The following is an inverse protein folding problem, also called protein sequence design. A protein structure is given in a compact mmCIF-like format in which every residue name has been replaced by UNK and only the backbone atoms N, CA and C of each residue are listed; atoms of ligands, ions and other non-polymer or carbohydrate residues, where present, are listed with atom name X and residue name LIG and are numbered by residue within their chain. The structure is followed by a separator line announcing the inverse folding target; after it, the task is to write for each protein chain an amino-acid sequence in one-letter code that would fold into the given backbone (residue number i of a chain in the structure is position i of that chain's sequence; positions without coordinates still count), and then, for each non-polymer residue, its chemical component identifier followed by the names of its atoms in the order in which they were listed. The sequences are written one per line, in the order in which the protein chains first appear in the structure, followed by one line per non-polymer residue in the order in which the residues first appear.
data_IF_287030623889
#
_entry.id   IF_287030623889
#
_cell.length_a   1.000
_cell.length_b   1.000
_cell.length_c   1.000
_cell.angle_alpha   90.00
_cell.angle_beta   90.00
_cell.angle_gamma   90.00
#
_symmetry.space_group_name_H-M   'P 1'
#
loop_
_entity.id
_entity.type
_entity.pdbx_description
1 polymer ?
#
# COMPACT_ATOMS: atom_id res chain seq x y z
N UNK A 1 3.04 -5.75 25.64
CA UNK A 1 2.46 -7.38 25.20
C UNK A 1 1.39 -6.46 24.05
N UNK A 2 0.63 -5.70 24.48
CA UNK A 2 -0.65 -5.26 22.96
C UNK A 2 -0.14 -4.59 22.57
N UNK A 3 1.30 -3.57 21.97
CA UNK A 3 1.24 -2.90 21.13
C UNK A 3 1.87 -3.89 20.10
N UNK A 4 2.90 -5.50 20.85
CA UNK A 4 3.29 -6.52 20.03
C UNK A 4 2.41 -7.22 18.95
N UNK A 5 1.22 -7.36 20.08
CA UNK A 5 0.27 -8.28 19.63
C UNK A 5 -0.93 -7.90 18.36
N UNK A 6 -1.12 -5.70 18.50
CA UNK A 6 -1.53 -5.26 17.62
C UNK A 6 -0.48 -5.15 16.11
N UNK A 7 0.19 -5.33 16.61
CA UNK A 7 1.36 -5.32 15.20
C UNK A 7 1.43 -6.44 14.77
N UNK A 8 1.67 -7.52 15.09
CA UNK A 8 1.30 -8.84 14.21
C UNK A 8 0.46 -9.25 13.61
N UNK A 9 -0.93 -8.57 14.20
CA UNK A 9 -2.25 -8.93 14.01
C UNK A 9 -2.53 -8.33 12.78
N UNK A 10 -2.18 -6.80 12.75
CA UNK A 10 -2.90 -5.72 12.03
C UNK A 10 -1.85 -6.09 10.53
N UNK A 11 -0.22 -6.45 10.36
CA UNK A 11 0.56 -7.14 9.66
C UNK A 11 0.36 -8.67 8.51
N UNK A 12 -0.47 -9.39 9.98
CA UNK A 12 -0.61 -10.39 9.22
C UNK A 12 -2.19 -10.00 8.51
N UNK A 13 -2.77 -9.34 9.26
CA UNK A 13 -4.31 -9.39 7.93
C UNK A 13 -4.04 -8.44 7.02
N UNK A 14 -3.08 -7.51 6.95
CA UNK A 14 -2.83 -6.66 5.87
C UNK A 14 -2.16 -8.11 4.77
N UNK A 15 -1.36 -9.00 5.38
CA UNK A 15 -0.68 -9.84 4.25
C UNK A 15 -1.38 -11.13 3.75
N UNK A 16 -2.79 -11.19 4.26
CA UNK A 16 -3.70 -11.84 4.21
C UNK A 16 -4.56 -11.62 3.28
N UNK A 17 -4.74 -10.12 3.39
CA UNK A 17 -6.13 -9.68 2.13
C UNK A 17 -4.99 -9.44 1.17
N UNK A 18 -4.08 -8.83 1.02
CA UNK A 18 -2.79 -8.77 -0.24
C UNK A 18 -3.05 -10.38 -0.74
N UNK A 19 -2.45 -11.28 -0.32
CA UNK A 19 -2.55 -12.63 -0.94
C UNK A 19 -3.69 -12.93 -1.71
N UNK A 20 -4.68 -12.88 -1.01
CA UNK A 20 -5.80 -13.03 -1.46
C UNK A 20 -6.68 -12.23 -2.52
N UNK A 21 -5.97 -11.10 -2.69
CA UNK A 21 -6.50 -10.06 -3.26
C UNK A 21 -5.38 -10.05 -4.74
N UNK A 22 -4.21 -10.96 -4.51
CA UNK A 22 -3.32 -10.93 -5.60
C UNK A 22 -3.11 -11.89 -6.48
N UNK A 23 -3.56 -13.06 -5.57
CA UNK A 23 -3.70 -14.43 -6.14
C UNK A 23 -4.20 -14.56 -7.23
N UNK A 24 -5.47 -13.82 -7.66
CA UNK A 24 -5.96 -14.22 -9.11
C UNK A 24 -5.70 -13.13 -10.39
N UNK A 25 -4.68 -12.63 -9.63
CA UNK A 25 -3.67 -11.78 -10.81
C UNK A 25 -3.69 -12.60 -11.73
N UNK A 26 -3.05 -12.28 -13.64
CA UNK A 26 -2.68 -12.74 -14.46
C UNK A 26 -1.41 -11.81 -14.65
N UNK A 27 -0.53 -12.57 -13.70
CA UNK A 27 0.98 -11.80 -14.32
C UNK A 27 1.46 -12.33 -15.27
N UNK A 28 0.56 -12.74 -16.54
CA UNK A 28 1.98 -13.36 -17.33
C UNK A 28 2.21 -12.46 -18.67
N UNK A 29 1.18 -11.08 -18.64
CA UNK A 29 0.90 -10.07 -19.66
C UNK A 29 1.67 -8.97 -19.46
N UNK A 30 2.40 -8.20 -20.06
CA UNK A 30 3.46 -6.75 -19.37
C UNK A 30 2.30 -5.62 -18.73
N UNK A 31 0.89 -6.02 -19.61
CA UNK A 31 -0.33 -5.33 -19.59
C UNK A 31 -1.03 -5.15 -18.17
N UNK A 32 -0.77 -6.68 -17.85
CA UNK A 32 -1.44 -6.75 -16.43
C UNK A 32 -0.42 -6.04 -14.99
N UNK A 33 1.09 -6.50 -15.57
CA UNK A 33 2.02 -6.51 -15.11
C UNK A 33 2.29 -4.18 -14.58
N UNK A 34 2.18 -3.90 -15.90
CA UNK A 34 2.71 -2.35 -15.63
C UNK A 34 0.96 -1.67 -15.35
N UNK A 35 0.12 -1.76 -16.25
CA UNK A 35 -1.22 -1.16 -16.20
C UNK A 35 -2.30 -1.72 -15.22
N UNK A 36 -2.20 -2.62 -14.68
CA UNK A 36 -3.59 -3.66 -14.02
C UNK A 36 -4.38 -4.21 -14.89
N UNK A 37 -4.11 -4.48 -16.26
CA UNK A 37 -5.30 -4.49 -17.19
C UNK A 37 -5.65 -3.31 -17.92
N UNK A 38 -5.26 -1.99 -17.50
CA UNK A 38 -6.12 -0.81 -18.04
C UNK A 38 -7.38 -0.28 -16.43
N UNK A 39 -7.94 -1.57 -15.79
CA UNK A 39 -8.25 -1.27 -14.65
C UNK A 39 -8.45 -0.55 -13.39
N UNK A 40 -7.35 0.23 -13.91
CA UNK A 40 -6.53 1.34 -13.02
C UNK A 40 -7.61 3.12 -12.84
N UNK A 41 -8.85 2.89 -12.56
CA UNK A 41 -9.94 4.33 -12.28
C UNK A 41 -8.73 5.64 -12.07
N UNK A 42 -8.87 6.72 -12.37
CA UNK A 42 -8.24 8.06 -11.81
C UNK A 42 -7.85 8.52 -10.35
N UNK A 43 -8.75 7.81 -9.56
CA UNK A 43 -8.89 7.82 -8.28
C UNK A 43 -7.84 7.05 -7.53
N UNK A 44 -7.24 5.74 -8.49
CA UNK A 44 -6.31 4.98 -7.90
C UNK A 44 -5.39 5.19 -8.49
N UNK A 45 -5.31 6.00 -9.23
CA UNK A 45 -3.83 6.86 -9.71
C UNK A 45 -3.23 8.03 -9.18
N UNK A 46 -4.32 8.91 -8.56
CA UNK A 46 -4.31 10.29 -8.04
C UNK A 46 -3.82 9.72 -6.62
N UNK A 47 -4.94 8.57 -5.99
CA UNK A 47 -4.53 8.28 -4.86
C UNK A 47 -2.66 7.23 -4.60
N UNK A 48 -2.44 6.50 -5.55
CA UNK A 48 -1.14 6.28 -5.05
C UNK A 48 0.18 7.39 -5.39
N UNK A 49 -0.18 8.07 -6.07
CA UNK A 49 0.32 9.04 -6.61
C UNK A 49 0.59 10.50 -4.88
N UNK A 50 -0.23 10.64 -4.05
CA UNK A 50 -0.59 11.13 -3.07
C UNK A 50 0.26 10.45 -2.23
N UNK A 51 0.13 8.64 -2.20
CA UNK A 51 0.94 8.22 -0.84
C UNK A 51 1.93 8.04 -1.24
N UNK A 52 2.62 7.85 -2.49
CA UNK A 52 3.73 8.02 -2.75
C UNK A 52 4.72 9.66 -2.19
N UNK A 53 3.72 10.11 -2.35
CA UNK A 53 4.37 11.59 -1.90
C UNK A 53 3.88 11.95 -0.40
N UNK A 54 3.85 10.97 0.62
CA UNK A 54 3.89 10.96 2.02
C UNK A 54 4.52 9.89 2.55
N UNK A 55 5.57 10.20 2.54
CA UNK A 55 7.19 9.73 3.26
C UNK A 55 7.14 9.65 4.88
N UNK A 56 7.02 8.44 5.07
CA UNK A 56 7.38 8.28 6.66
C UNK A 56 8.31 9.54 7.42
N UNK A 57 8.73 10.02 6.85
CA UNK A 57 10.02 11.19 6.80
C UNK A 57 9.20 12.74 7.06
N UNK A 58 8.38 12.56 5.75
CA UNK A 58 7.72 14.06 5.71
C UNK A 58 6.64 13.69 7.28
N UNK A 59 5.99 12.61 7.65
CA UNK A 59 5.16 13.02 8.66
C UNK A 59 5.47 12.97 10.13
N UNK A 60 7.05 12.04 10.24
CA UNK A 60 7.65 11.83 11.69
C UNK A 60 8.21 13.81 11.77
N UNK A 61 9.03 13.66 10.10
CA UNK A 61 9.92 14.51 10.39
C UNK A 61 9.59 16.34 10.65
N UNK A 62 8.34 16.66 10.29
CA UNK A 62 7.22 17.91 9.94
C UNK A 62 7.26 18.07 11.58
N UNK A 63 6.46 17.00 12.45
CA UNK A 63 6.53 16.61 13.58
C UNK A 63 8.08 16.40 14.45
N UNK A 64 8.90 16.30 14.24
CA UNK A 64 9.85 16.48 14.70
C UNK A 64 10.87 18.14 14.27
N UNK A 65 10.25 18.70 13.56
CA UNK A 65 11.08 19.64 13.53
C UNK A 65 10.00 20.79 13.93
N UNK A 66 9.39 20.39 14.28
CA UNK A 66 7.65 21.19 14.99
C UNK A 66 8.12 21.43 16.82
N UNK A 67 8.70 20.42 17.25
CA UNK A 67 9.12 20.02 19.14
C UNK A 67 10.55 20.32 18.82
#
# INVERSE_FOLDING_TARGET
MVGILSFLGFTMLVGIISYFATRTTDEKSSDGYFLGGRSLTAGVIAGSLLLTNLSTEQIVGLNGSAY
#
